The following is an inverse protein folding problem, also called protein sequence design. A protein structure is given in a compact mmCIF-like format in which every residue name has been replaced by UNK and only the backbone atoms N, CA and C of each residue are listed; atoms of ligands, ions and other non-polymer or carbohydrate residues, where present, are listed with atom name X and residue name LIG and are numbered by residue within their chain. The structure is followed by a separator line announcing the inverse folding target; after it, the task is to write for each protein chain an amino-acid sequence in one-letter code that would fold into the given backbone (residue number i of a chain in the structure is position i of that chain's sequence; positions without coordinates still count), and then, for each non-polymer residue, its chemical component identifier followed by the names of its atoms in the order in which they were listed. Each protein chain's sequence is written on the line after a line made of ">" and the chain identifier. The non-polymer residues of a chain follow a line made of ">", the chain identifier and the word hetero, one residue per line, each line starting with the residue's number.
data_IF_298239215830
#
_entry.id   IF_298239215830
#
_cell.length_a   1.000
_cell.length_b   1.000
_cell.length_c   1.000
_cell.angle_alpha   90.00
_cell.angle_beta   90.00
_cell.angle_gamma   90.00
#
_symmetry.space_group_name_H-M   'P 1'
#
loop_
_entity.id
_entity.type
_entity.pdbx_description
1 polymer ?
#
# COMPACT_ATOMS: atom_id res chain seq x y z
N UNK A 1 0.56 -17.20 0.05
CA UNK A 1 1.13 -15.63 0.02
C UNK A 1 0.13 -14.99 -0.30
N UNK A 2 0.54 -13.84 0.62
CA UNK A 2 -1.17 -12.78 0.69
C UNK A 2 -0.50 -11.65 0.52
N UNK A 3 -1.20 -10.96 -0.65
CA UNK A 3 -0.10 -9.87 -0.76
C UNK A 3 -1.66 -8.66 -0.84
N UNK A 4 -1.48 -7.59 -0.28
CA UNK A 4 -2.76 -6.43 -0.03
C UNK A 4 -1.89 -5.10 -0.22
N UNK A 5 -2.46 -4.29 -1.07
CA UNK A 5 -2.15 -3.27 -1.49
C UNK A 5 -2.50 -2.19 -0.63
N UNK A 6 -1.69 -1.28 -0.26
CA UNK A 6 -2.08 0.14 0.71
C UNK A 6 -1.18 1.19 -0.03
N UNK A 7 -2.08 2.42 -0.14
CA UNK A 7 -1.44 3.92 -1.06
C UNK A 7 -0.30 4.33 -0.04
N UNK A 8 0.80 4.69 -0.51
CA UNK A 8 1.84 5.81 0.15
C UNK A 8 0.97 6.19 1.58
N UNK A 9 1.66 6.59 2.50
CA UNK A 9 1.24 6.96 3.74
C UNK A 9 0.48 6.37 4.63
N UNK A 10 -0.24 5.12 4.24
CA UNK A 10 -0.88 4.38 4.95
C UNK A 10 -0.60 3.23 5.85
N UNK A 11 0.59 3.76 6.56
CA UNK A 11 1.30 2.81 8.02
C UNK A 11 1.94 2.09 7.18
N UNK A 12 1.89 1.57 6.22
CA UNK A 12 2.16 0.28 5.36
C UNK A 12 3.99 -0.51 5.93
N UNK A 13 4.84 0.38 5.92
CA UNK A 13 6.29 0.61 6.34
C UNK A 13 6.79 0.41 8.32
N UNK A 14 5.89 0.88 9.37
CA UNK A 14 5.38 0.54 10.43
C UNK A 14 4.52 -0.91 11.05
N UNK A 15 3.42 -1.46 10.03
CA UNK A 15 2.90 -2.59 10.71
C UNK A 15 4.03 -3.71 9.83
N UNK A 16 4.73 -3.75 8.68
CA UNK A 16 5.63 -4.14 8.62
C UNK A 16 6.80 -4.91 9.37
N UNK A 17 7.58 -3.52 10.22
CA UNK A 17 8.42 -3.46 10.79
C UNK A 17 7.79 -4.26 12.27
N UNK A 18 6.85 -3.99 12.58
CA UNK A 18 6.24 -4.38 13.80
C UNK A 18 5.75 -5.82 13.54
N UNK A 19 5.25 -6.19 12.49
CA UNK A 19 4.89 -7.79 12.77
C UNK A 19 5.39 -8.44 11.82
N UNK A 20 6.74 -8.09 11.18
CA UNK A 20 7.71 -8.99 10.19
C UNK A 20 6.98 -9.29 8.84
N UNK A 21 6.44 -8.63 8.58
CA UNK A 21 5.63 -8.68 7.25
C UNK A 21 6.41 -8.21 5.87
N UNK A 22 6.16 -8.39 4.69
CA UNK A 22 7.19 -8.29 3.56
C UNK A 22 6.58 -6.64 3.03
N UNK A 23 7.85 -5.71 3.39
CA UNK A 23 7.91 -4.34 2.60
C UNK A 23 7.79 -4.06 1.56
N UNK A 24 7.28 -4.63 0.46
CA UNK A 24 7.10 -4.16 -0.94
C UNK A 24 7.32 -2.60 -1.60
N UNK A 25 7.81 -1.79 -1.32
CA UNK A 25 7.50 -0.39 -2.13
C UNK A 25 8.21 -0.54 -3.15
N UNK A 26 7.46 -0.14 -4.09
CA UNK A 26 8.11 0.05 -5.94
C UNK A 26 8.99 0.80 -6.18
N UNK A 27 8.96 2.45 -5.43
CA UNK A 27 9.60 2.94 -5.41
C UNK A 27 11.19 3.12 -4.81
N UNK A 28 11.28 2.04 -4.08
CA UNK A 28 12.83 1.70 -3.57
C UNK A 28 13.43 1.02 -4.83
N UNK A 29 15.06 1.21 -5.02
CA UNK A 29 15.46 0.29 -5.93
C UNK A 29 15.69 -1.08 -5.28
N UNK A 30 15.75 -1.17 -4.37
CA UNK A 30 15.77 -3.17 -4.01
C UNK A 30 14.74 -3.22 -3.71
N UNK A 31 14.11 -4.42 -4.40
CA UNK A 31 13.02 -5.11 -4.06
C UNK A 31 13.37 -6.45 -3.32
N UNK A 32 12.28 -6.71 -2.44
CA UNK A 32 12.91 -7.48 -1.24
C UNK A 32 12.11 -9.19 -2.01
N UNK A 33 12.90 -10.00 -1.51
CA UNK A 33 12.73 -11.76 -1.72
C UNK A 33 11.23 -11.42 -0.92
N UNK A 34 10.54 -12.35 -1.95
CA UNK A 34 9.31 -13.23 -1.28
C UNK A 34 9.26 -14.27 -1.56
N UNK A 35 8.67 -14.66 -0.53
CA UNK A 35 8.52 -16.09 -0.08
C UNK A 35 6.79 -16.98 -0.12
N UNK A 36 6.99 -17.86 -0.59
CA UNK A 36 5.27 -18.52 -0.98
C UNK A 36 4.36 -18.15 0.72
N UNK A 37 5.12 -18.27 1.82
CA UNK A 37 4.41 -17.87 2.92
C UNK A 37 3.81 -16.68 3.54
N UNK A 38 4.66 -16.09 2.81
CA UNK A 38 5.17 -14.22 3.16
C UNK A 38 3.18 -13.90 3.09
N UNK A 39 3.56 -12.78 4.16
CA UNK A 39 2.52 -11.70 3.87
C UNK A 39 3.33 -10.34 3.34
N UNK A 40 2.30 -10.14 2.38
CA UNK A 40 3.71 -8.97 1.55
C UNK A 40 2.51 -7.18 1.69
N UNK A 41 2.95 -6.39 2.03
CA UNK A 41 2.26 -4.93 1.95
C UNK A 41 2.79 -4.36 1.03
N UNK A 42 2.14 -4.05 -0.41
CA UNK A 42 2.94 -3.48 -1.32
C UNK A 42 2.03 -2.00 -1.59
N UNK A 43 2.71 -0.98 -2.54
CA UNK A 43 2.26 -0.19 -2.90
C UNK A 43 2.29 -0.01 -4.46
N UNK A 44 2.51 -1.26 -4.99
CA UNK A 44 2.42 -1.50 -6.38
C UNK A 44 0.78 -2.03 -6.40
N UNK A 45 0.13 -1.49 -7.59
CA UNK A 45 -1.15 -2.10 -7.83
C UNK A 45 -1.19 -3.18 -8.78
N UNK A 46 -1.26 -4.06 -8.33
CA UNK A 46 -1.69 -5.60 -9.54
C UNK A 46 -2.83 -6.20 -9.32
N UNK A 47 -3.16 -6.89 -10.60
CA UNK A 47 -4.50 -7.34 -10.59
C UNK A 47 -4.44 -8.61 -9.42
N UNK A 48 -3.51 -9.03 -8.61
CA UNK A 48 -3.34 -9.93 -8.47
C UNK A 48 -3.37 -10.26 -6.37
N UNK A 49 -3.54 -8.94 -6.29
CA UNK A 49 -3.57 -8.30 -4.88
C UNK A 49 -5.20 -9.11 -4.28
N UNK A 50 -4.69 -9.17 -2.98
CA UNK A 50 -5.77 -10.36 -1.96
C UNK A 50 -7.01 -9.19 -1.38
N UNK A 51 -6.35 -7.94 -0.84
CA UNK A 51 -7.17 -6.32 -1.19
C UNK A 51 -6.42 -5.43 -1.34
N UNK A 52 -7.36 -3.96 -1.85
CA UNK A 52 -6.41 -3.20 -1.94
C UNK A 52 -7.62 -2.52 -0.81
N UNK A 53 -6.55 -1.05 -0.40
CA UNK A 53 -6.64 -0.02 0.70
C UNK A 53 -6.40 1.74 -0.41
N UNK A 54 -7.20 2.75 0.18
CA UNK A 54 -7.09 3.53 -0.39
C UNK A 54 -7.79 4.76 0.81
N UNK A 55 -6.70 5.68 1.14
CA UNK A 55 -6.86 6.40 1.64
C UNK A 55 -8.26 7.56 0.97
N UNK A 56 -9.09 8.02 2.12
CA UNK A 56 -10.66 8.44 1.39
C UNK A 56 -9.77 10.25 0.77
N UNK A 57 -8.89 10.32 0.81
CA UNK A 57 -8.39 11.85 0.30
C UNK A 57 -7.38 12.00 -0.60
N UNK A 58 -7.02 12.10 -1.11
CA UNK A 58 -5.65 12.10 -1.90
C UNK A 58 -4.67 12.88 -1.56
N UNK A 59 -5.24 14.43 -1.26
CA UNK A 59 -4.58 15.44 -1.00
C UNK A 59 -3.53 15.40 0.44
N UNK A 60 -4.66 15.21 1.49
CA UNK A 60 -4.38 14.94 2.98
C UNK A 60 -3.01 13.57 2.90
N UNK A 61 -3.71 12.38 2.22
CA UNK A 61 -2.42 11.27 2.02
C UNK A 61 -0.83 11.70 1.68
N UNK A 62 -1.28 12.58 0.54
CA UNK A 62 -0.15 13.18 0.07
C UNK A 62 0.51 14.19 1.01
N UNK A 63 -0.14 15.06 1.89
CA UNK A 63 0.59 16.09 2.52
C UNK A 63 1.08 15.23 4.17
N UNK A 64 0.67 14.08 4.73
CA UNK A 64 1.46 13.04 5.49
C UNK A 64 2.80 12.39 4.93
N UNK A 65 3.02 12.38 3.71
CA UNK A 65 4.39 11.89 3.11
C UNK A 65 5.38 12.72 3.87
N UNK A 66 6.94 11.93 4.05
CA UNK A 66 8.18 13.07 4.46
C UNK A 66 8.06 14.18 2.99
N UNK A 67 8.91 14.41 3.91
CA UNK A 67 9.20 15.96 2.63
C UNK A 67 10.25 15.23 1.78
N UNK A 68 10.73 14.86 1.77
CA UNK A 68 12.08 14.09 0.61
C UNK A 68 11.14 13.15 -0.68
N UNK A 69 10.02 12.46 0.01
CA UNK A 69 8.90 11.65 -0.54
C UNK A 69 8.01 12.55 -1.60
N UNK A 70 7.79 13.89 -0.54
CA UNK A 70 6.73 14.69 -1.22
C UNK A 70 7.76 15.58 -2.48
N UNK A 71 9.19 15.78 -2.17
CA UNK A 71 9.99 16.36 -3.26
C UNK A 71 10.14 15.31 -4.60
N UNK A 72 10.15 14.41 -4.94
CA UNK A 72 10.14 13.22 -5.71
C UNK A 72 8.32 13.18 -6.29
N UNK A 73 7.58 13.07 -5.61
CA UNK A 73 6.25 13.46 -6.36
C UNK A 73 6.00 14.81 -7.06
N UNK A 74 6.16 15.48 -6.09
CA UNK A 74 6.30 17.05 -7.02
C UNK A 74 7.25 16.62 -8.53
N UNK A 75 7.93 15.93 -8.55
CA UNK A 75 8.72 16.13 -9.63
C UNK A 75 7.79 15.17 -10.55
N UNK A 76 7.48 14.25 -9.88
CA UNK A 76 6.56 12.97 -10.83
C UNK A 76 4.86 13.26 -10.41
N UNK A 77 3.99 14.38 -10.25
CA UNK A 77 2.97 14.21 -9.10
C UNK A 77 2.44 13.54 -10.10
N UNK A 78 2.10 13.34 -11.37
CA UNK A 78 0.75 12.64 -11.93
C UNK A 78 0.65 11.11 -11.79
N UNK A 79 2.48 10.63 -11.29
CA UNK A 79 2.37 9.68 -11.28
C UNK A 79 1.59 9.03 -10.11
N UNK A 80 1.48 9.81 -8.95
CA UNK A 80 1.13 9.18 -7.65
C UNK A 80 -0.65 9.10 -8.00
N UNK A 81 -1.01 11.04 -8.32
CA UNK A 81 -2.11 10.49 -8.81
C UNK A 81 -3.18 10.18 -9.49
N UNK A 82 -2.23 9.26 -10.63
CA UNK A 82 -2.74 8.41 -11.43
C UNK A 82 -2.76 7.10 -11.01
N UNK A 83 -2.23 6.81 -10.21
CA UNK A 83 -2.04 5.40 -9.12
C UNK A 83 -3.10 5.52 -7.99
N UNK A 84 -3.43 6.52 -7.85
CA UNK A 84 -4.93 6.67 -6.93
C UNK A 84 -5.81 6.51 -7.78
N UNK A 85 -6.08 7.13 -9.38
CA UNK A 85 -7.41 7.07 -9.31
C UNK A 85 -7.46 5.26 -10.09
N UNK A 86 -6.44 4.92 -10.70
CA UNK A 86 -6.99 3.53 -11.56
C UNK A 86 -6.70 2.58 -10.14
N UNK A 87 -6.54 2.71 -8.94
CA UNK A 87 -6.96 1.72 -7.89
C UNK A 87 -8.08 1.92 -7.44
N UNK A 88 -9.03 3.34 -7.34
CA UNK A 88 -9.99 3.54 -6.95
C UNK A 88 -10.85 3.17 -8.21
N UNK A 89 -11.12 3.12 -9.39
CA UNK A 89 -12.17 3.64 -10.39
C UNK A 89 -11.79 1.50 -10.65
N UNK A 90 -10.44 0.69 -10.46
CA UNK A 90 -9.99 -0.37 -11.32
C UNK A 90 -10.67 -1.49 -10.42
N UNK A 91 -10.19 -1.13 -8.97
CA UNK A 91 -9.94 -2.66 -7.89
C UNK A 91 -10.91 -1.98 -6.78
N UNK A 92 -11.72 -1.15 -6.95
CA UNK A 92 -13.16 -1.20 -5.62
C UNK A 92 -12.40 -1.50 -4.54
N UNK A 93 -11.36 -0.54 -4.02
CA UNK A 93 -10.99 -0.19 -2.83
C UNK A 93 -11.86 -0.33 -1.52
N UNK A 94 -11.25 -0.85 -0.10
CA UNK A 94 -11.59 -0.06 1.04
C UNK A 94 -10.89 1.10 1.55
N UNK A 95 -11.83 1.95 1.78
CA UNK A 95 -11.09 3.29 2.04
C UNK A 95 -11.38 3.63 3.42
N UNK A 96 -9.69 3.48 3.72
CA UNK A 96 -9.16 4.34 5.30
C UNK A 96 -8.15 4.89 5.12
N UNK A 97 -7.67 5.41 6.70
CA UNK A 97 -6.72 6.25 6.43
C UNK A 97 -5.47 5.37 6.48
N UNK A 98 -5.59 4.71 7.57
CA UNK A 98 -4.39 3.24 7.58
C UNK A 98 -4.76 2.44 7.64
N UNK A 99 -4.03 1.65 7.29
CA UNK A 99 -3.86 -0.07 7.42
C UNK A 99 -3.79 -0.84 8.91
N UNK A 100 -4.59 -1.24 9.78
CA UNK A 100 -4.44 -1.90 10.48
C UNK A 100 -4.05 -2.87 10.61
N UNK A 101 -3.30 -3.78 11.91
CA UNK A 101 -3.38 -5.11 12.12
C UNK A 101 -4.72 -6.07 11.75
N UNK A 102 -5.38 -5.59 12.67
CA UNK A 102 -7.19 -5.94 12.55
C UNK A 102 -7.49 -5.90 11.01
N UNK A 103 -7.31 -5.38 9.92
CA UNK A 103 -7.62 -5.02 8.56
C UNK A 103 -6.45 -6.47 8.30
N UNK A 104 -5.49 -6.65 8.55
CA UNK A 104 -4.84 -8.20 7.98
C UNK A 104 -5.36 -9.10 8.25
N UNK A 105 -5.84 -9.26 9.57
CA UNK A 105 -6.59 -10.32 10.39
C UNK A 105 -7.89 -10.81 9.49
N UNK A 106 -8.48 -9.99 9.16
CA UNK A 106 -9.56 -10.06 8.62
C UNK A 106 -9.72 -10.44 7.48
N UNK A 107 -8.48 -9.93 6.60
CA UNK A 107 -8.23 -11.16 5.44
C UNK A 107 -7.56 -11.84 5.03
N UNK A 108 -7.14 -12.70 6.28
CA UNK A 108 -6.66 -14.21 6.40
C UNK A 108 -7.50 -14.56 6.89
N UNK A 109 -8.64 -14.39 7.66
CA UNK A 109 -9.68 -15.42 7.83
C UNK A 109 -10.37 -15.51 6.50
N UNK A 110 -10.74 -14.33 6.16
CA UNK A 110 -11.58 -14.69 4.26
C UNK A 110 -10.82 -15.74 3.81
N UNK A 111 -9.27 -15.67 3.92
CA UNK A 111 -8.70 -16.89 3.04
C UNK A 111 -8.54 -18.17 3.50
N UNK A 112 -8.52 -17.95 4.60
CA UNK A 112 -8.50 -19.44 5.47
C UNK A 112 -9.82 -19.95 5.32
#
# INVERSE_FOLDING_TARGET
>A
MIKIYTFCGMGKTTLCNKYGYVDNDMYYPTRPIIKTNDIVLTNEPTENCDAYFLPPNYEKAFNKLSKDKQKFFNEYKDLLKNQYNLVKEKYNPIIKEYITQKDIQEILKKKG
#
